data_IF_986752104308
#
_entry.id   IF_986752104308
#
_cell.length_a   1.000
_cell.length_b   1.000
_cell.length_c   1.000
_cell.angle_alpha   90.00
_cell.angle_beta   90.00
_cell.angle_gamma   90.00
#
_symmetry.space_group_name_H-M   'P 1'
#
loop_
_entity.id
_entity.type
_entity.pdbx_description
1 polymer ?
#
# COMPACT_ATOMS: atom_id res chain seq x y z
N UNK A 1 -9.88 -17.42 -11.51
CA UNK A 1 -10.22 -17.74 -10.60
C UNK A 1 -9.16 -18.59 -9.64
N UNK A 2 -9.30 -18.24 -7.84
CA UNK A 2 -8.02 -18.59 -7.22
C UNK A 2 -8.76 -19.84 -6.46
N UNK A 3 -7.92 -21.35 -6.76
CA UNK A 3 -8.09 -22.68 -6.46
C UNK A 3 -8.50 -22.53 -5.00
N UNK A 4 -8.67 -21.69 -3.96
CA UNK A 4 -7.91 -22.30 -2.50
C UNK A 4 -8.53 -20.98 -1.79
N UNK A 5 -9.54 -19.94 -2.28
CA UNK A 5 -9.97 -18.86 -1.34
C UNK A 5 -11.15 -19.62 0.08
N UNK A 6 -10.50 -19.41 0.59
CA UNK A 6 -10.96 -19.89 2.84
C UNK A 6 -9.99 -20.90 3.10
N UNK A 7 -8.63 -21.07 2.63
CA UNK A 7 -7.72 -21.99 3.30
C UNK A 7 -6.64 -21.23 3.62
N UNK A 8 -6.16 -22.13 4.61
CA UNK A 8 -4.77 -21.82 5.64
C UNK A 8 -3.49 -21.27 3.94
N UNK A 9 -3.69 -22.39 3.61
CA UNK A 9 -2.91 -22.37 1.99
C UNK A 9 -2.75 -21.32 1.14
N UNK A 10 -4.37 -20.58 0.80
CA UNK A 10 -4.52 -19.60 0.11
C UNK A 10 -2.90 -18.53 -0.46
N UNK A 11 -2.28 -18.54 1.16
CA UNK A 11 -1.10 -17.75 0.85
C UNK A 11 0.25 -18.22 0.60
N UNK A 12 0.14 -19.62 0.51
CA UNK A 12 1.43 -20.28 0.56
C UNK A 12 2.04 -20.00 -0.68
N UNK A 13 1.40 -20.03 -2.13
CA UNK A 13 2.21 -19.69 -3.31
C UNK A 13 1.55 -18.71 -4.10
N UNK A 14 1.92 -17.74 -3.26
CA UNK A 14 1.65 -16.27 -3.81
C UNK A 14 2.80 -15.55 -4.87
N UNK A 15 2.53 -15.07 -5.71
CA UNK A 15 3.75 -14.26 -6.95
C UNK A 15 3.77 -13.54 -5.73
N UNK A 16 5.13 -12.95 -6.15
CA UNK A 16 5.83 -11.90 -5.65
C UNK A 16 6.48 -10.88 -6.28
N UNK A 17 6.12 -9.71 -6.05
CA UNK A 17 6.57 -8.90 -6.20
C UNK A 17 7.74 -7.92 -5.30
N UNK A 18 9.10 -7.52 -5.45
CA UNK A 18 10.15 -6.96 -4.75
C UNK A 18 10.24 -5.86 -5.37
N UNK A 19 10.04 -4.91 -4.19
CA UNK A 19 10.70 -3.06 -4.62
C UNK A 19 11.94 -3.06 -3.87
N UNK A 20 12.67 -2.76 -4.83
CA UNK A 20 14.54 -2.54 -4.67
C UNK A 20 14.84 -1.17 -4.80
N UNK A 21 15.05 -0.55 -3.50
CA UNK A 21 15.35 0.85 -4.19
C UNK A 21 17.02 0.34 -3.37
N UNK A 22 17.90 -0.08 -3.74
CA UNK A 22 19.04 -0.88 -3.57
C UNK A 22 20.10 0.57 -2.44
N UNK A 23 19.34 0.58 -1.35
CA UNK A 23 20.10 1.24 -0.37
C UNK A 23 19.23 2.25 0.33
N UNK A 24 20.10 3.45 1.32
CA UNK A 24 18.99 4.20 1.91
C UNK A 24 18.77 5.79 1.63
N UNK A 25 20.06 5.89 0.23
CA UNK A 25 19.69 7.04 -0.61
C UNK A 25 18.57 7.85 -0.38
N UNK A 26 17.79 8.98 0.10
CA UNK A 26 17.10 9.75 0.02
C UNK A 26 16.96 9.84 -1.55
N UNK A 27 18.17 10.21 -2.27
CA UNK A 27 18.08 11.09 -3.90
C UNK A 27 17.45 9.85 -4.38
N UNK A 28 17.18 8.32 -4.15
CA UNK A 28 16.71 7.64 -5.20
C UNK A 28 14.97 7.53 -5.51
N UNK A 29 14.21 8.58 -4.36
CA UNK A 29 13.07 8.24 -4.55
C UNK A 29 12.76 9.96 -4.46
N UNK A 30 13.29 10.97 -4.44
CA UNK A 30 13.25 12.44 -5.12
C UNK A 30 12.46 12.54 -6.00
N UNK A 31 11.38 13.06 -5.96
CA UNK A 31 10.09 12.98 -6.79
C UNK A 31 9.20 12.14 -7.38
N UNK A 32 9.21 11.12 -6.83
CA UNK A 32 8.03 9.85 -6.55
C UNK A 32 7.08 10.04 -5.55
N UNK A 33 6.07 9.83 -5.87
CA UNK A 33 4.68 9.85 -5.53
C UNK A 33 4.44 8.37 -4.22
N UNK A 34 5.08 7.58 -5.11
CA UNK A 34 4.84 5.99 -4.50
C UNK A 34 5.86 5.09 -5.21
N UNK A 35 6.16 3.62 -4.74
CA UNK A 35 6.18 2.49 -5.32
C UNK A 35 5.48 2.42 -6.94
N UNK A 36 4.46 2.94 -6.31
CA UNK A 36 3.44 2.39 -7.67
C UNK A 36 2.59 3.30 -7.26
N UNK A 37 2.56 4.07 -8.37
CA UNK A 37 1.30 5.11 -8.34
C UNK A 37 0.09 4.93 -9.25
N UNK A 38 -1.24 5.32 -9.07
CA UNK A 38 -2.32 5.63 -9.42
C UNK A 38 -2.54 7.04 -9.70
N UNK A 39 -2.26 7.54 -10.88
CA UNK A 39 -3.05 9.23 -10.95
C UNK A 39 -3.50 9.32 -12.13
N UNK A 40 -4.56 10.51 -12.32
CA UNK A 40 -5.09 11.14 -13.82
C UNK A 40 -6.28 10.30 -13.79
N UNK A 41 -7.07 9.22 -12.95
CA UNK A 41 -8.43 8.95 -12.93
C UNK A 41 -7.86 7.19 -13.50
N UNK A 42 -6.56 6.67 -13.23
CA UNK A 42 -5.94 5.23 -13.46
C UNK A 42 -6.78 4.24 -12.37
N UNK A 43 -7.56 3.02 -12.98
CA UNK A 43 -8.13 2.57 -11.95
C UNK A 43 -6.69 1.25 -11.12
N UNK A 44 -6.55 1.33 -10.27
CA UNK A 44 -5.23 0.18 -9.69
C UNK A 44 -6.18 -1.38 -9.25
N UNK A 45 -6.37 -2.11 -9.75
CA UNK A 45 -6.75 -3.35 -9.10
C UNK A 45 -5.45 -4.77 -8.58
N UNK A 46 -5.14 -5.37 -7.61
CA UNK A 46 -3.96 -5.72 -7.22
C UNK A 46 -4.77 -7.06 -6.69
N UNK A 47 -4.85 -8.49 -7.16
CA UNK A 47 -5.19 -9.82 -7.10
C UNK A 47 -4.32 -10.84 -6.30
N UNK A 48 -3.58 -11.14 -4.94
CA UNK A 48 -3.28 -12.27 -4.27
C UNK A 48 -1.73 -12.41 -5.38
N UNK A 49 -1.31 -11.02 -4.78
CA UNK A 49 0.68 -10.50 -4.98
C UNK A 49 0.74 -10.82 -3.32
N UNK A 50 2.20 -10.77 -3.09
CA UNK A 50 3.12 -10.86 -2.15
C UNK A 50 3.62 -9.42 -2.45
N UNK A 51 3.85 -8.59 -1.65
CA UNK A 51 4.19 -7.18 -2.26
C UNK A 51 5.76 -7.27 -0.90
N UNK A 52 6.81 -7.16 -1.65
CA UNK A 52 8.09 -7.30 -0.13
C UNK A 52 8.90 -6.17 -0.53
N UNK A 53 10.00 -5.62 0.26
CA UNK A 53 11.45 -4.54 0.02
C UNK A 53 12.76 -5.43 0.33
N UNK A 54 13.17 -5.08 -0.48
CA UNK A 54 15.09 -5.65 0.05
C UNK A 54 15.24 -5.16 1.36
N UNK A 55 14.14 -4.13 2.27
CA UNK A 55 14.43 -4.21 3.33
C UNK A 55 15.50 -2.65 3.31
N UNK A 56 15.10 -1.77 2.05
CA UNK A 56 15.83 -0.35 2.28
C UNK A 56 14.70 0.92 3.09
N UNK A 57 15.34 1.51 3.70
CA UNK A 57 14.16 2.54 4.53
C UNK A 57 13.57 3.45 2.97
N UNK A 58 12.17 3.25 3.25
CA UNK A 58 11.37 3.72 1.82
C UNK A 58 10.73 5.00 2.68
N UNK A 59 11.28 6.48 1.62
CA UNK A 59 10.73 7.60 2.18
C UNK A 59 9.10 8.02 1.25
N UNK A 60 8.46 7.04 0.49
CA UNK A 60 7.52 7.21 -0.37
C UNK A 60 6.61 6.50 0.32
N UNK A 61 5.44 5.87 0.08
CA UNK A 61 4.02 5.05 -0.05
C UNK A 61 4.95 3.89 -1.08
N UNK A 62 4.64 2.71 -0.58
CA UNK A 62 4.46 1.72 -1.87
C UNK A 62 3.46 2.15 -2.73
N UNK A 63 2.02 2.19 -2.33
CA UNK A 63 1.01 2.28 -3.05
C UNK A 63 0.45 3.76 -3.10
N UNK A 64 0.42 5.14 -4.33
CA UNK A 64 -0.23 6.03 -3.98
C UNK A 64 -1.49 6.19 -4.71
N UNK A 65 -2.19 6.72 -4.37
CA UNK A 65 -3.49 7.09 -5.50
C UNK A 65 -3.92 8.58 -5.11
N UNK A 66 -3.72 9.10 -6.22
CA UNK A 66 -4.57 10.51 -6.46
C UNK A 66 -5.56 10.99 -7.61
N UNK A 67 -5.94 11.93 -7.77
CA UNK A 67 -7.16 12.38 -7.91
C UNK A 67 -8.55 11.58 -8.74
N UNK A 68 -9.25 12.71 -9.03
CA UNK A 68 -10.91 11.86 -9.49
C UNK A 68 -10.72 10.99 -10.31
N UNK A 69 -11.59 9.72 -10.00
CA UNK A 69 -12.16 8.64 -10.99
C UNK A 69 -10.92 7.57 -10.76
N UNK A 70 -10.03 7.87 -9.69
CA UNK A 70 -9.26 6.61 -9.36
C UNK A 70 -9.83 5.78 -8.38
N UNK A 71 -9.50 4.53 -8.52
CA UNK A 71 -9.84 3.37 -7.51
C UNK A 71 -8.92 2.43 -7.39
N UNK A 72 -8.56 2.24 -6.09
CA UNK A 72 -7.81 1.07 -5.60
C UNK A 72 -8.65 -0.39 -5.01
N UNK A 73 -8.02 -1.24 -5.78
CA UNK A 73 -8.89 -2.24 -5.31
C UNK A 73 -7.42 -3.53 -4.77
N UNK A 74 -7.87 -3.77 -4.05
CA UNK A 74 -6.57 -4.83 -3.23
C UNK A 74 -7.75 -6.47 -2.45
N UNK A 75 -7.12 -7.23 -3.33
CA UNK A 75 -7.57 -8.92 -2.78
C UNK A 75 -6.93 -9.23 -2.31
N UNK A 76 -6.85 -9.98 -1.17
CA UNK A 76 -5.78 -11.22 -0.98
C UNK A 76 -4.19 -10.61 -1.12
N UNK A 77 -4.02 -9.30 -1.14
CA UNK A 77 -2.86 -8.87 -0.99
C UNK A 77 -1.68 -8.94 0.16
N UNK A 78 -0.52 -9.25 -0.06
CA UNK A 78 0.13 -9.32 1.55
C UNK A 78 1.03 -8.25 1.21
N UNK A 79 1.08 -6.88 2.32
CA UNK A 79 2.68 -6.20 2.48
C UNK A 79 3.43 -6.79 3.29
N UNK A 80 4.47 -7.03 3.16
CA UNK A 80 5.62 -7.56 4.26
C UNK A 80 6.91 -7.47 4.26
N UNK A 81 7.59 -7.50 5.56
CA UNK A 81 8.90 -6.92 5.31
C UNK A 81 9.29 -5.67 4.99
N UNK A 82 8.54 -4.83 5.31
CA UNK A 82 8.58 -3.69 4.79
C UNK A 82 9.48 -2.39 5.98
N UNK A 83 10.31 -1.39 5.66
CA UNK A 83 10.13 -0.62 6.57
C UNK A 83 10.29 0.58 5.94
N UNK A 84 10.28 1.84 6.80
CA UNK A 84 9.46 3.23 6.05
C UNK A 84 9.77 4.04 6.75
N UNK A 85 10.51 5.15 6.27
CA UNK A 85 11.04 6.50 7.41
C UNK A 85 10.60 7.78 6.85
N UNK A 86 9.40 8.00 6.64
CA UNK A 86 8.56 9.39 6.09
C UNK A 86 9.78 10.75 6.22
N UNK A 87 9.87 11.29 5.35
CA UNK A 87 10.96 12.60 6.05
C UNK A 87 10.48 14.14 6.14
N UNK A 88 9.22 14.73 5.68
CA UNK A 88 8.76 15.57 5.71
C UNK A 88 7.11 15.93 6.26
N UNK A 89 6.30 14.62 6.66
CA UNK A 89 5.14 14.16 6.67
C UNK A 89 4.83 12.56 7.18
N UNK A 90 3.77 12.19 7.65
CA UNK A 90 3.59 10.81 7.84
C UNK A 90 3.00 10.50 6.80
N UNK A 91 3.43 9.36 6.33
CA UNK A 91 2.69 8.49 4.86
C UNK A 91 2.34 7.07 5.54
N UNK A 92 1.17 6.89 3.88
CA UNK A 92 0.91 5.43 4.09
C UNK A 92 2.01 4.15 3.80
N UNK A 93 1.87 3.08 3.95
CA UNK A 93 2.56 1.82 2.66
C UNK A 93 1.12 2.19 1.74
N UNK A 94 -0.25 2.08 1.98
CA UNK A 94 -0.92 2.69 0.92
C UNK A 94 -1.44 3.90 1.45
N UNK A 95 -1.53 5.20 0.38
CA UNK A 95 -1.38 6.27 0.66
C UNK A 95 -2.91 6.58 -0.49
N UNK A 96 -3.80 7.17 0.18
CA UNK A 96 -4.76 7.54 -1.12
C UNK A 96 -5.21 9.33 -0.71
N UNK A 97 -4.57 9.95 -1.59
CA UNK A 97 -4.87 11.51 -1.36
C UNK A 97 -5.98 11.96 -2.67
N UNK A 98 -6.34 13.10 -2.27
CA UNK A 98 -7.12 13.74 -3.02
C UNK A 98 -7.58 13.77 -3.96
N UNK A 99 -9.21 13.61 -3.89
CA UNK A 99 -10.23 13.62 -4.80
C UNK A 99 -10.57 11.54 -5.67
N UNK A 100 -9.57 10.85 -4.68
CA UNK A 100 -9.61 9.60 -4.97
C UNK A 100 -11.17 9.13 -4.72
N UNK A 101 -11.87 8.40 -5.70
CA UNK A 101 -13.11 8.16 -5.61
C UNK A 101 -13.92 6.98 -4.62
N UNK A 102 -12.75 5.85 -4.64
CA UNK A 102 -13.10 4.15 -4.05
C UNK A 102 -11.95 3.83 -3.29
N UNK A 103 -12.23 2.81 -2.17
CA UNK A 103 -11.02 2.34 -2.11
C UNK A 103 -11.95 0.94 -1.40
N UNK A 104 -11.25 -0.52 -2.04
CA UNK A 104 -11.55 -1.71 -1.67
C UNK A 104 -10.28 -2.80 -1.30
N UNK A 105 -10.32 -3.10 -0.20
CA UNK A 105 -9.91 -4.10 0.42
C UNK A 105 -10.25 -5.00 1.01
N UNK A 106 -10.03 -6.00 0.57
CA UNK A 106 -10.47 -7.19 1.11
C UNK A 106 -9.38 -8.66 1.10
N UNK A 107 -9.46 -9.17 2.39
CA UNK A 107 -8.78 -10.08 2.95
C UNK A 107 -6.71 -10.43 2.51
N UNK A 108 -6.80 -9.11 2.83
CA UNK A 108 -4.98 -8.63 2.80
C UNK A 108 -4.42 -8.18 3.93
N UNK A 109 -3.10 -8.82 4.02
CA UNK A 109 -2.06 -8.80 5.03
C UNK A 109 -1.04 -7.69 5.00
N UNK A 110 -0.98 -6.98 6.46
CA UNK A 110 0.31 -5.86 6.77
C UNK A 110 0.74 -6.08 7.40
N UNK A 111 2.09 -7.12 7.79
CA UNK A 111 2.58 -8.11 8.49
C UNK A 111 4.17 -7.11 8.45
N UNK A 112 4.89 -7.39 9.51
CA UNK A 112 6.13 -6.86 9.69
C UNK A 112 6.46 -5.91 8.92
N UNK A 113 6.23 -4.95 9.71
CA UNK A 113 6.15 -3.64 8.96
C UNK A 113 6.84 -2.59 9.65
N UNK A 114 8.12 -1.32 10.04
CA UNK A 114 8.84 -1.19 10.94
C UNK A 114 8.34 0.66 10.43
N UNK A 115 7.88 1.27 10.59
CA UNK A 115 8.01 2.61 10.63
C UNK A 115 8.44 3.64 11.70
N UNK A 116 9.16 4.48 10.92
CA UNK A 116 9.82 5.53 11.62
C UNK A 116 9.96 7.02 11.30
N UNK A 117 10.39 7.79 12.03
CA UNK A 117 10.24 9.01 11.24
C UNK A 117 9.19 9.72 11.15
N UNK A 118 8.56 10.71 10.90
CA UNK A 118 7.46 11.27 11.32
C UNK A 118 5.91 10.20 11.13
N UNK A 119 6.58 9.37 11.29
CA UNK A 119 5.30 8.32 11.76
C UNK A 119 4.57 8.12 10.04
N UNK A 120 3.73 6.80 10.45
CA UNK A 120 3.32 6.71 9.30
C UNK A 120 2.18 5.64 9.56
N UNK A 121 1.34 5.14 8.55
CA UNK A 121 0.30 3.93 9.04
C UNK A 121 -0.10 3.17 7.85
N UNK A 122 -0.56 1.81 7.87
CA UNK A 122 -0.65 1.21 7.09
C UNK A 122 -1.90 1.26 5.85
N UNK A 123 -2.68 2.08 6.16
CA UNK A 123 -3.27 2.98 4.98
C UNK A 123 -3.62 3.88 5.81
N UNK A 124 -3.31 5.19 4.99
CA UNK A 124 -3.91 6.60 5.03
C UNK A 124 -4.34 7.08 4.09
N UNK A 125 -5.30 7.69 4.50
CA UNK A 125 -6.40 8.27 3.49
C UNK A 125 -6.30 9.48 3.60
N UNK A 126 -6.35 10.88 2.93
CA UNK A 126 -6.39 11.76 3.14
C UNK A 126 -7.53 12.45 1.76
N UNK A 127 -8.61 12.47 2.48
CA UNK A 127 -9.51 13.69 1.70
C UNK A 127 -10.23 15.07 2.17
N UNK A 128 -9.73 15.55 1.04
CA UNK A 128 -10.14 17.04 1.42
C UNK A 128 -10.97 17.55 0.98
N UNK A 129 -12.07 16.60 0.65
CA UNK A 129 -13.15 17.77 -0.20
C UNK A 129 -15.05 17.30 0.90
N UNK A 130 -15.57 17.88 0.29
CA UNK A 130 -17.36 17.96 0.69
C UNK A 130 -17.76 16.37 -0.07
N UNK A 131 -16.98 15.50 -1.35
CA UNK A 131 -17.30 14.43 -2.30
C UNK A 131 -17.37 13.59 -0.91
N UNK A 132 -18.30 12.44 -1.40
CA UNK A 132 -18.31 11.04 -0.65
C UNK A 132 -17.15 10.20 -0.63
N UNK A 133 -16.50 9.43 -0.22
CA UNK A 133 -15.55 8.69 -0.36
C UNK A 133 -15.67 7.39 0.01
N UNK A 134 -15.88 6.37 -0.51
CA UNK A 134 -16.54 4.77 0.28
C UNK A 134 -14.55 4.75 0.04
N UNK A 135 -14.75 3.66 1.35
CA UNK A 135 -13.66 3.19 2.00
C UNK A 135 -13.96 1.36 2.53
N UNK A 136 -14.15 0.45 1.66
CA UNK A 136 -13.77 -1.19 2.10
C UNK A 136 -13.19 -1.65 2.44
N UNK A 137 -13.05 -2.52 3.80
CA UNK A 137 -12.39 -2.76 4.63
C UNK A 137 -12.55 -4.11 4.91
N UNK A 138 -12.49 -5.00 4.55
CA UNK A 138 -12.98 -6.55 5.47
C UNK A 138 -11.93 -7.60 5.25
N UNK A 139 -12.09 -8.31 5.99
CA UNK A 139 -11.21 -9.89 6.42
C UNK A 139 -9.76 -9.55 6.35
N UNK A 140 -8.77 -7.91 6.64
CA UNK A 140 -8.13 -7.79 6.33
C UNK A 140 -7.25 -7.94 7.33
N UNK A 141 -5.67 -8.11 7.42
CA UNK A 141 -5.26 -8.07 9.09
C UNK A 141 -3.94 -7.52 9.26
N UNK A 142 -3.68 -6.42 10.53
CA UNK A 142 -2.51 -5.92 10.52
C UNK A 142 -1.58 -6.43 11.42
N UNK A 143 -0.65 -7.02 11.60
CA UNK A 143 0.11 -7.94 12.82
C UNK A 143 1.93 -7.02 12.52
N UNK A 144 1.74 -7.33 13.82
CA UNK A 144 3.36 -6.81 13.94
C UNK A 144 3.99 -5.56 12.87
N UNK A 145 3.16 -4.46 13.51
CA UNK A 145 3.26 -2.77 13.00
C UNK A 145 3.44 -1.97 13.59
N UNK A 146 5.17 -1.22 14.15
CA UNK A 146 5.98 -1.11 14.98
C UNK A 146 6.53 0.13 14.71
#
# INVERSE_FOLDING_TARGET
MKQLYGTVSAMNRQAQLMIKKDGDMQSIEIGQQGCISAIEGLQLRIYGIKITTDQSLLTIPIIFIQDFNTLLELNAVAFTRIKQSPTTEAKGIVQISDNSTELIIYDCIFEDITIEGHGGIAIRIENDQENSFDATIEGTQFNNIN
#
